data_IF_528290689964
#
_entry.id   IF_528290689964
#
_cell.length_a   1.000
_cell.length_b   1.000
_cell.length_c   1.000
_cell.angle_alpha   90.00
_cell.angle_beta   90.00
_cell.angle_gamma   90.00
#
_symmetry.space_group_name_H-M   'P 1'
#
loop_
_entity.id
_entity.type
_entity.pdbx_description
1 polymer ?
#
# COMPACT_ATOMS: atom_id res chain seq x y z
N UNK A 1 -11.44 -48.70 -23.29
CA UNK A 1 -11.82 -47.58 -22.58
C UNK A 1 -10.35 -46.47 -22.45
N UNK A 2 -10.42 -45.68 -23.02
CA UNK A 2 -8.58 -44.64 -23.30
C UNK A 2 -9.02 -43.71 -21.55
N UNK A 3 -7.88 -44.40 -20.54
CA UNK A 3 -8.06 -42.98 -19.61
C UNK A 3 -7.23 -42.00 -20.19
N UNK A 4 -8.13 -40.67 -20.29
CA UNK A 4 -7.82 -39.24 -20.33
C UNK A 4 -7.81 -37.93 -19.52
N UNK A 5 -7.50 -38.15 -18.67
CA UNK A 5 -6.76 -36.90 -17.97
C UNK A 5 -5.39 -36.49 -17.59
N UNK A 6 -4.81 -36.74 -18.33
CA UNK A 6 -2.93 -36.61 -17.95
C UNK A 6 -2.90 -34.89 -17.44
N UNK A 7 -3.67 -34.13 -17.21
CA UNK A 7 -3.64 -32.23 -17.19
C UNK A 7 -1.82 -32.32 -16.78
N UNK A 8 -1.75 -32.19 -18.63
CA UNK A 8 0.11 -31.36 -18.15
C UNK A 8 0.04 -30.40 -17.26
N UNK A 9 0.52 -30.69 -15.79
CA UNK A 9 0.30 -29.29 -15.08
C UNK A 9 1.69 -28.58 -14.81
N UNK A 10 1.85 -27.70 -15.31
CA UNK A 10 3.05 -26.67 -15.54
C UNK A 10 4.47 -27.36 -15.09
N UNK A 11 5.18 -26.81 -14.66
CA UNK A 11 6.71 -27.29 -13.93
C UNK A 11 6.77 -25.94 -13.58
N UNK A 12 7.06 -25.93 -11.97
CA UNK A 12 7.57 -25.03 -11.06
C UNK A 12 7.61 -23.51 -12.08
N UNK A 13 9.02 -23.58 -12.97
CA UNK A 13 9.74 -22.88 -13.90
C UNK A 13 8.70 -22.56 -14.66
N UNK A 14 7.92 -22.89 -15.63
CA UNK A 14 6.58 -22.09 -16.61
C UNK A 14 6.01 -21.36 -15.87
N UNK A 15 5.77 -21.78 -14.66
CA UNK A 15 4.56 -20.89 -13.97
C UNK A 15 5.46 -19.80 -13.32
N UNK A 16 6.15 -19.65 -12.65
CA UNK A 16 7.47 -18.40 -12.79
C UNK A 16 7.77 -17.80 -14.19
N UNK A 17 7.87 -18.31 -15.50
CA UNK A 17 8.52 -17.91 -16.55
C UNK A 17 7.35 -16.31 -16.92
N UNK A 18 5.41 -17.55 -16.75
CA UNK A 18 4.35 -17.37 -17.11
C UNK A 18 3.85 -16.08 -16.37
N UNK A 19 4.12 -15.96 -15.12
CA UNK A 19 3.61 -14.60 -14.41
C UNK A 19 5.10 -13.33 -14.13
N UNK A 20 6.06 -14.17 -14.72
CA UNK A 20 6.95 -12.56 -15.51
C UNK A 20 6.67 -11.89 -16.12
N UNK A 21 5.99 -12.99 -17.61
CA UNK A 21 5.59 -12.28 -18.81
C UNK A 21 4.29 -11.52 -18.07
N UNK A 22 3.31 -12.40 -17.37
CA UNK A 22 1.68 -11.04 -16.84
C UNK A 22 2.22 -10.15 -16.10
N UNK A 23 3.44 -9.84 -15.28
CA UNK A 23 4.05 -8.95 -14.71
C UNK A 23 4.38 -7.80 -15.58
N UNK A 24 5.07 -8.02 -16.00
CA UNK A 24 5.85 -7.37 -17.29
C UNK A 24 4.91 -6.15 -18.10
N UNK A 25 3.43 -6.79 -18.20
CA UNK A 25 2.40 -5.97 -19.35
C UNK A 25 1.99 -5.04 -17.83
N UNK A 26 2.78 -5.42 -16.79
CA UNK A 26 1.87 -4.35 -15.51
C UNK A 26 2.56 -2.90 -15.73
N UNK A 27 3.90 -2.87 -16.35
CA UNK A 27 4.80 -1.98 -16.47
C UNK A 27 4.41 -0.44 -17.07
N UNK A 28 3.95 0.44 -16.54
CA UNK A 28 3.90 1.92 -17.25
C UNK A 28 2.00 2.01 -16.64
N UNK A 29 1.70 0.79 -16.45
CA UNK A 29 -0.27 1.23 -15.92
C UNK A 29 0.47 1.49 -14.85
N UNK A 30 -0.41 3.29 -14.94
CA UNK A 30 -1.27 4.27 -13.64
C UNK A 30 -2.21 3.39 -13.45
N UNK A 31 -2.25 3.42 -11.81
CA UNK A 31 -3.82 3.47 -11.31
C UNK A 31 -3.77 4.75 -9.57
N UNK A 32 -4.63 5.47 -9.96
CA UNK A 32 -4.88 6.34 -9.27
C UNK A 32 -6.02 6.26 -8.36
N UNK A 33 -5.80 6.22 -6.73
CA UNK A 33 -6.90 5.66 -5.61
C UNK A 33 -7.11 7.16 -5.29
N UNK A 34 -8.20 7.28 -4.28
CA UNK A 34 -8.61 8.95 -3.87
C UNK A 34 -9.40 8.76 -3.07
N UNK A 35 -8.49 8.63 -1.42
CA UNK A 35 -8.95 8.86 -0.02
C UNK A 35 -10.80 9.05 -0.17
N UNK A 36 -11.67 8.37 0.37
CA UNK A 36 -13.31 8.93 0.37
C UNK A 36 -12.99 9.92 1.54
N UNK A 37 -12.42 9.59 2.45
CA UNK A 37 -12.50 10.47 3.46
C UNK A 37 -11.20 11.30 3.74
N UNK A 38 -11.52 12.43 4.68
CA UNK A 38 -10.08 13.28 5.63
C UNK A 38 -9.40 11.71 5.77
N UNK A 39 -7.72 11.92 6.46
CA UNK A 39 -7.49 10.54 7.09
C UNK A 39 -7.35 10.62 8.42
N UNK A 40 -7.99 11.81 8.98
CA UNK A 40 -8.61 12.00 10.83
C UNK A 40 -7.25 11.39 11.56
N UNK A 41 -7.66 12.45 12.65
CA UNK A 41 -6.93 12.50 13.97
C UNK A 41 -6.88 10.73 14.27
N UNK A 42 -8.04 10.22 14.42
CA UNK A 42 -7.74 8.98 15.34
C UNK A 42 -6.33 8.09 14.82
N UNK A 43 -6.29 7.71 13.37
CA UNK A 43 -5.46 7.41 12.75
C UNK A 43 -3.72 7.94 13.50
N UNK A 44 -3.73 8.76 13.23
CA UNK A 44 -2.35 9.28 13.77
C UNK A 44 -1.49 9.07 15.24
N UNK A 45 -3.07 9.24 16.03
CA UNK A 45 -2.30 8.27 17.45
C UNK A 45 -2.52 6.84 17.60
N UNK A 46 -3.27 6.24 16.68
CA UNK A 46 -3.39 4.53 16.81
C UNK A 46 -2.19 3.87 16.32
N UNK A 47 -1.26 4.58 15.08
CA UNK A 47 -0.15 4.44 13.78
C UNK A 47 0.63 4.83 15.39
N UNK A 48 0.67 5.85 15.68
CA UNK A 48 1.78 5.94 16.67
C UNK A 48 1.96 5.45 17.99
N UNK A 49 0.73 4.86 18.61
CA UNK A 49 0.88 3.41 19.45
C UNK A 49 1.10 2.40 19.05
N UNK A 50 1.16 2.01 17.84
CA UNK A 50 1.36 0.60 17.36
C UNK A 50 2.86 0.12 16.68
N UNK A 51 3.40 1.84 16.71
CA UNK A 51 4.89 1.85 16.31
C UNK A 51 5.67 2.40 17.53
N UNK A 52 5.19 2.61 18.67
CA UNK A 52 5.78 2.94 19.32
C UNK A 52 6.37 4.54 19.90
N UNK A 53 6.18 5.07 18.84
CA UNK A 53 6.49 6.63 18.49
C UNK A 53 5.86 7.36 19.31
N UNK A 54 5.64 8.03 20.26
CA UNK A 54 5.16 9.00 21.02
C UNK A 54 5.36 10.66 20.95
N UNK A 55 6.36 10.53 19.66
CA UNK A 55 6.21 12.02 19.57
C UNK A 55 5.02 13.11 19.25
N UNK A 56 5.22 14.29 20.71
CA UNK A 56 3.63 14.76 20.95
C UNK A 56 3.46 15.49 19.64
N UNK A 57 3.78 15.73 18.66
CA UNK A 57 3.79 16.22 17.35
C UNK A 57 2.35 15.39 16.45
N UNK A 58 2.42 14.29 17.08
CA UNK A 58 1.21 13.24 16.10
C UNK A 58 -0.30 14.01 17.00
N UNK A 59 -0.46 14.22 18.55
CA UNK A 59 -1.17 13.94 19.09
C UNK A 59 -1.88 15.43 20.26
N UNK A 60 -0.99 16.18 20.44
CA UNK A 60 -0.79 17.49 20.65
C UNK A 60 -1.03 18.99 19.96
N UNK A 61 -2.06 19.36 19.26
CA UNK A 61 -2.03 20.46 18.56
C UNK A 61 -1.05 21.72 19.03
N UNK A 62 -0.59 21.80 20.10
CA UNK A 62 0.20 23.06 20.84
C UNK A 62 1.48 22.52 20.54
N UNK A 63 1.62 21.24 21.07
CA UNK A 63 3.17 20.89 20.79
C UNK A 63 3.27 21.43 19.32
N UNK A 64 2.45 20.67 18.52
CA UNK A 64 2.58 21.00 17.01
C UNK A 64 3.13 22.06 16.34
N UNK A 65 2.09 23.13 16.83
CA UNK A 65 2.54 24.18 16.67
C UNK A 65 3.70 25.08 16.90
N UNK A 66 3.98 24.82 18.03
CA UNK A 66 5.44 25.05 18.80
C UNK A 66 6.69 25.09 17.60
N UNK A 67 6.29 23.15 16.75
CA UNK A 67 7.02 23.41 15.99
C UNK A 67 6.93 24.05 14.11
N UNK A 68 5.77 24.91 14.44
CA UNK A 68 5.65 25.50 13.31
C UNK A 68 4.84 24.66 12.33
N UNK A 69 4.29 23.56 12.91
CA UNK A 69 2.97 23.39 12.16
C UNK A 69 1.65 23.69 12.30
N UNK A 70 0.70 23.50 11.30
CA UNK A 70 -0.49 24.12 11.58
C UNK A 70 -1.84 23.19 12.46
N UNK A 71 -0.94 22.07 12.74
CA UNK A 71 -1.79 21.03 13.76
C UNK A 71 -1.12 19.96 13.67
N UNK A 72 -1.71 19.01 14.25
CA UNK A 72 -0.74 17.56 14.68
C UNK A 72 -0.65 16.98 12.81
N UNK A 73 0.34 15.94 13.14
CA UNK A 73 0.73 15.53 11.86
C UNK A 73 0.65 14.28 11.60
N UNK A 74 0.85 13.47 11.04
CA UNK A 74 0.98 11.81 10.52
C UNK A 74 2.02 11.39 10.84
N UNK A 75 2.47 10.63 11.93
CA UNK A 75 3.52 9.89 11.38
C UNK A 75 4.19 9.90 10.49
N UNK A 76 5.40 9.73 9.98
CA UNK A 76 5.30 10.18 8.36
C UNK A 76 5.27 8.70 7.52
N UNK A 77 5.85 7.35 8.21
CA UNK A 77 5.18 6.28 7.40
C UNK A 77 3.86 5.83 7.19
N UNK A 78 3.33 6.07 8.16
CA UNK A 78 1.49 5.98 8.03
C UNK A 78 0.94 6.19 6.68
N UNK A 79 1.40 6.99 6.04
CA UNK A 79 1.23 7.22 4.68
C UNK A 79 1.49 5.73 4.18
N UNK A 80 2.45 5.24 4.03
CA UNK A 80 3.18 4.31 3.08
C UNK A 80 2.62 2.56 3.65
N UNK A 81 1.75 2.64 4.70
CA UNK A 81 1.09 1.54 5.78
C UNK A 81 0.15 1.31 5.87
N UNK A 82 -1.13 2.51 5.61
CA UNK A 82 -2.42 2.83 5.53
C UNK A 82 -2.68 2.17 4.25
N UNK A 83 -3.85 1.95 3.94
CA UNK A 83 -5.11 2.11 2.97
C UNK A 83 -6.54 2.67 2.69
N UNK A 84 -6.08 3.75 4.29
CA UNK A 84 -7.39 4.58 4.06
C UNK A 84 -7.46 5.43 2.34
N UNK A 85 -6.76 5.45 1.80
CA UNK A 85 -6.97 5.75 0.34
C UNK A 85 -7.54 5.52 -0.40
N UNK A 86 -7.80 3.98 -0.73
CA UNK A 86 -8.62 3.21 -1.19
C UNK A 86 -10.15 2.62 -0.79
N UNK A 87 -10.92 3.20 -1.28
CA UNK A 87 -12.38 3.04 -1.41
C UNK A 87 -12.53 1.40 -2.07
N UNK A 88 -12.87 0.50 -1.55
CA UNK A 88 -13.59 -0.87 -2.35
C UNK A 88 -13.96 -1.65 -1.81
N UNK A 89 -13.99 -3.27 -2.14
CA UNK A 89 -14.77 -4.13 -1.57
C UNK A 89 -13.57 -5.04 -0.92
N UNK A 90 -14.11 -5.84 0.18
CA UNK A 90 -13.02 -6.68 0.45
C UNK A 90 -13.28 -8.18 0.13
N UNK A 91 -12.32 -8.78 0.23
CA UNK A 91 -12.31 -10.52 -0.47
C UNK A 91 -12.48 -11.25 0.74
N UNK A 92 -13.29 -12.90 0.51
CA UNK A 92 -13.14 -13.32 1.31
C UNK A 92 -11.89 -13.52 2.53
N UNK A 93 -10.69 -13.37 2.27
CA UNK A 93 -9.51 -13.48 2.62
C UNK A 93 -8.97 -12.12 3.84
N UNK A 94 -10.34 -11.19 3.56
CA UNK A 94 -10.03 -9.43 4.19
C UNK A 94 -9.10 -9.08 3.56
N UNK A 95 -8.63 -8.65 2.22
CA UNK A 95 -8.46 -8.59 1.72
C UNK A 95 -8.59 -7.29 0.24
N UNK A 96 -7.97 -5.79 0.29
CA UNK A 96 -9.03 -4.89 -0.65
C UNK A 96 -8.83 -5.38 -2.21
N UNK A 97 -9.90 -5.42 -2.74
CA UNK A 97 -10.26 -6.21 -4.05
C UNK A 97 -9.11 -5.19 -5.17
N UNK A 98 -9.12 -4.06 -4.66
CA UNK A 98 -8.61 -2.85 -5.54
C UNK A 98 -6.94 -2.78 -5.47
N UNK A 99 -6.96 -3.20 -4.10
CA UNK A 99 -5.00 -2.85 -4.21
C UNK A 99 -4.46 -4.36 -4.78
N UNK A 100 -5.06 -5.61 -4.94
CA UNK A 100 -5.00 -7.09 -5.10
C UNK A 100 -3.80 -6.74 -6.75
N UNK A 101 -2.98 -7.21 -6.36
CA UNK A 101 -1.61 -7.66 -7.27
C UNK A 101 -1.57 -8.62 -8.20
N UNK A 102 -1.01 -9.37 -8.98
CA UNK A 102 -0.65 -10.34 -9.57
C UNK A 102 0.26 -11.62 -9.28
N UNK A 103 0.27 -11.41 -7.61
CA UNK A 103 1.46 -11.97 -6.96
C UNK A 103 0.05 -12.69 -6.35
N UNK A 104 -0.56 -13.97 -6.65
CA UNK A 104 -1.55 -14.81 -5.95
C UNK A 104 -0.76 -15.41 -4.49
N UNK A 105 0.46 -15.28 -4.49
CA UNK A 105 0.76 -16.19 -3.34
C UNK A 105 1.41 -14.93 -2.41
N UNK A 106 1.31 -13.73 -2.46
CA UNK A 106 1.48 -12.65 -1.67
C UNK A 106 3.38 -12.05 -1.86
N UNK A 107 3.15 -11.30 -2.23
CA UNK A 107 4.68 -10.98 -2.26
C UNK A 107 5.04 -9.87 -1.35
N UNK A 108 6.86 -10.80 -0.87
CA UNK A 108 7.36 -10.16 0.12
C UNK A 108 7.73 -8.22 -0.18
N UNK A 109 7.78 -7.59 0.44
CA UNK A 109 7.95 -6.19 0.17
C UNK A 109 9.64 -6.22 0.81
N UNK A 110 10.53 -6.66 -0.51
CA UNK A 110 12.05 -6.82 -0.40
C UNK A 110 13.02 -5.18 0.28
N UNK A 111 11.86 -4.17 0.04
CA UNK A 111 13.06 -3.26 0.21
C UNK A 111 11.90 -1.61 -0.19
N UNK A 112 12.05 -0.72 0.45
CA UNK A 112 11.69 0.44 0.57
C UNK A 112 12.40 1.55 0.38
N UNK A 113 12.40 2.69 -0.62
CA UNK A 113 12.73 4.27 -0.27
C UNK A 113 11.76 5.02 -0.19
N UNK A 114 11.78 6.03 0.40
CA UNK A 114 10.65 7.29 0.83
C UNK A 114 11.36 8.43 0.58
N UNK A 115 10.64 9.46 0.41
CA UNK A 115 10.78 10.75 0.30
C UNK A 115 9.56 12.25 1.02
N UNK A 116 9.76 12.51 1.67
CA UNK A 116 8.56 13.46 1.84
C UNK A 116 8.43 14.67 2.03
N UNK A 117 8.01 15.09 1.29
CA UNK A 117 8.06 16.66 0.65
C UNK A 117 7.28 17.63 1.67
N UNK A 118 6.05 16.69 2.62
CA UNK A 118 5.19 17.84 3.47
C UNK A 118 4.28 17.04 4.26
N UNK A 119 4.29 17.58 5.74
CA UNK A 119 3.55 17.34 6.66
C UNK A 119 2.14 16.89 6.27
N UNK A 120 1.38 15.56 6.45
CA UNK A 120 0.16 15.25 6.26
C UNK A 120 -1.10 15.48 7.89
N UNK A 121 -1.79 15.98 7.14
CA UNK A 121 -2.57 16.57 8.47
C UNK A 121 -3.76 15.88 8.60
N UNK A 122 -4.70 15.99 9.70
CA UNK A 122 -5.94 15.46 9.70
C UNK A 122 -7.13 15.76 8.93
N UNK A 123 -7.22 16.73 8.35
CA UNK A 123 -8.11 17.01 7.34
C UNK A 123 -7.58 17.09 5.99
N UNK A 124 -6.32 16.13 5.99
CA UNK A 124 -6.31 16.15 4.28
C UNK A 124 -6.85 15.11 3.35
N UNK A 125 -7.09 15.12 2.45
CA UNK A 125 -7.85 13.99 1.71
C UNK A 125 -6.74 13.61 0.87
N UNK A 126 -6.21 12.22 0.88
CA UNK A 126 -5.26 11.42 0.43
C UNK A 126 -5.47 10.93 -0.99
N UNK A 127 -4.49 11.40 -2.32
CA UNK A 127 -4.74 10.69 -3.70
C UNK A 127 -3.54 10.16 -3.44
N UNK A 128 -3.59 8.84 -4.17
CA UNK A 128 -2.09 7.68 -4.09
C UNK A 128 -1.80 7.44 -5.74
N UNK A 129 -1.01 7.64 -6.25
CA UNK A 129 -0.43 7.45 -7.95
C UNK A 129 0.31 6.03 -7.75
N UNK A 130 0.02 5.04 -8.03
CA UNK A 130 0.58 3.48 -8.08
C UNK A 130 1.14 3.46 -9.43
N UNK A 131 2.25 3.16 -9.85
CA UNK A 131 2.61 2.62 -11.04
C UNK A 131 3.89 1.63 -11.01
N UNK A 132 4.13 0.45 -11.85
CA UNK A 132 5.11 -0.58 -11.43
C UNK A 132 5.86 -0.01 -13.13
N UNK A 133 7.06 0.53 -12.13
CA UNK A 133 8.38 0.88 -12.71
C UNK A 133 8.73 0.10 -13.37
N UNK A 134 9.11 -1.66 -12.99
CA UNK A 134 10.18 -2.20 -13.51
C UNK A 134 9.96 -3.87 -13.06
N UNK A 135 9.98 -4.60 -14.01
CA UNK A 135 10.03 -6.55 -13.47
C UNK A 135 10.83 -6.98 -13.82
N UNK A 136 11.80 -7.53 -13.23
CA UNK A 136 13.06 -8.33 -13.22
C UNK A 136 13.31 -9.84 -12.74
N UNK A 137 14.00 -10.22 -12.95
CA UNK A 137 14.24 -11.59 -12.06
C UNK A 137 15.84 -11.43 -11.44
N UNK A 138 15.48 -11.90 -10.40
CA UNK A 138 16.61 -11.86 -9.54
C UNK A 138 17.74 -12.80 -9.64
#
# INVERSE_FOLDING_TARGET
MADASDQDQPTSNENAAALVAKLKLTIGIEAVFQAPDEMGRPSFRQYALAIGDFNPVYTDSQAAKAHGLRDVMAPPTLICDTWQYVEGDIDDQGRLVALRDELEAGGLRAGNDYEFFQPVHPDDVVTARRQTKNVYEK
#
